data_IF_125906191782
#
_entry.id   IF_125906191782
#
_cell.length_a   1.000
_cell.length_b   1.000
_cell.length_c   1.000
_cell.angle_alpha   90.00
_cell.angle_beta   90.00
_cell.angle_gamma   90.00
#
_symmetry.space_group_name_H-M   'P 1'
#
loop_
_entity.id
_entity.type
_entity.pdbx_description
1 polymer ?
#
# COMPACT_ATOMS: atom_id res chain seq x y z
N UNK A 1 8.93 -30.87 56.43
CA UNK A 1 9.65 -30.26 55.03
C UNK A 1 10.16 -29.17 55.55
N UNK A 2 11.48 -28.51 55.06
CA UNK A 2 11.94 -27.16 55.96
C UNK A 2 11.41 -25.92 55.10
N UNK A 3 10.96 -25.04 56.30
CA UNK A 3 10.17 -23.93 55.47
C UNK A 3 10.69 -22.93 54.30
N UNK A 4 12.47 -22.97 54.82
CA UNK A 4 13.35 -22.17 53.57
C UNK A 4 13.30 -23.06 52.59
N UNK A 5 13.26 -23.84 52.31
CA UNK A 5 12.98 -25.04 50.92
C UNK A 5 11.71 -23.93 50.62
N UNK A 6 10.57 -24.59 50.80
CA UNK A 6 9.31 -23.68 50.58
C UNK A 6 9.62 -22.80 49.91
N UNK A 7 10.43 -21.65 50.31
CA UNK A 7 10.28 -20.08 50.01
C UNK A 7 10.95 -20.04 48.83
N UNK A 8 12.08 -20.52 48.66
CA UNK A 8 13.05 -20.92 47.43
C UNK A 8 12.63 -21.26 46.33
N UNK A 9 11.74 -22.23 46.44
CA UNK A 9 10.65 -22.93 45.25
C UNK A 9 9.84 -21.93 44.93
N UNK A 10 9.06 -21.02 46.12
CA UNK A 10 8.17 -20.47 45.87
C UNK A 10 8.59 -19.11 44.99
N UNK A 11 9.63 -18.86 45.45
CA UNK A 11 10.27 -17.28 44.76
C UNK A 11 10.55 -17.94 43.44
N UNK A 12 11.13 -18.76 43.03
CA UNK A 12 11.67 -19.63 41.90
C UNK A 12 10.74 -19.42 41.00
N UNK A 13 9.41 -20.55 41.23
CA UNK A 13 7.77 -20.17 40.52
C UNK A 13 7.48 -18.69 39.87
N UNK A 14 7.77 -18.15 40.99
CA UNK A 14 7.01 -16.56 40.52
C UNK A 14 8.03 -15.85 40.23
N UNK A 15 9.30 -15.95 39.75
CA UNK A 15 10.19 -15.56 39.06
C UNK A 15 10.19 -16.02 37.58
N UNK A 16 9.78 -17.69 37.28
CA UNK A 16 9.50 -18.27 36.22
C UNK A 16 8.07 -17.79 35.44
N UNK A 17 7.36 -17.35 36.27
CA UNK A 17 6.27 -17.03 35.58
C UNK A 17 6.38 -15.31 34.82
N UNK A 18 6.98 -14.72 36.09
CA UNK A 18 6.91 -12.99 35.47
C UNK A 18 8.19 -13.02 33.95
N UNK A 19 9.44 -13.95 33.98
CA UNK A 19 9.81 -14.54 32.78
C UNK A 19 9.17 -14.98 31.82
N UNK A 20 7.64 -15.60 31.78
CA UNK A 20 7.13 -16.32 30.72
C UNK A 20 6.04 -14.98 30.84
N UNK A 21 5.81 -13.95 31.08
CA UNK A 21 4.87 -12.98 31.10
C UNK A 21 5.59 -11.99 30.37
N UNK A 22 6.84 -11.69 30.27
CA UNK A 22 7.71 -11.23 29.86
C UNK A 22 7.75 -11.28 28.59
N UNK A 23 8.26 -12.24 28.43
CA UNK A 23 8.44 -13.12 26.96
C UNK A 23 7.14 -13.03 26.11
N UNK A 24 6.17 -13.06 26.77
CA UNK A 24 4.60 -13.06 25.95
C UNK A 24 4.61 -11.54 25.25
N UNK A 25 4.90 -10.74 25.96
CA UNK A 25 4.30 -9.29 26.15
C UNK A 25 5.28 -8.86 24.85
N UNK A 26 6.68 -9.29 25.35
CA UNK A 26 7.95 -9.17 23.77
C UNK A 26 7.17 -9.33 23.01
N UNK A 27 7.00 -10.42 22.48
CA UNK A 27 6.53 -11.03 21.19
C UNK A 27 5.87 -10.63 20.59
N UNK A 28 4.59 -10.47 21.09
CA UNK A 28 3.19 -9.79 20.66
C UNK A 28 3.11 -7.99 20.24
N UNK A 29 4.66 -7.59 20.42
CA UNK A 29 4.70 -6.38 20.02
C UNK A 29 5.61 -6.27 18.83
N UNK A 30 6.11 -7.41 18.62
CA UNK A 30 7.01 -7.59 17.55
C UNK A 30 6.09 -8.85 16.51
N UNK A 31 5.19 -9.02 16.70
CA UNK A 31 4.09 -9.12 16.24
C UNK A 31 3.18 -8.65 15.23
N UNK A 32 3.06 -7.51 16.18
CA UNK A 32 1.99 -6.17 15.50
C UNK A 32 3.05 -5.50 14.60
N UNK A 33 4.65 -5.07 14.83
CA UNK A 33 5.40 -4.60 13.86
C UNK A 33 5.93 -5.10 12.58
N UNK A 34 5.78 -6.33 13.23
CA UNK A 34 6.08 -7.24 11.61
C UNK A 34 4.81 -7.08 10.89
N UNK A 35 3.64 -7.06 11.72
CA UNK A 35 2.18 -7.23 10.40
C UNK A 35 2.35 -5.69 9.83
N UNK A 36 2.47 -4.59 10.75
CA UNK A 36 2.30 -3.02 9.83
C UNK A 36 3.65 -2.78 9.26
N UNK A 37 4.55 -3.54 9.31
CA UNK A 37 5.67 -3.64 7.82
C UNK A 37 5.14 -4.31 6.83
N UNK A 38 4.57 -5.41 6.73
CA UNK A 38 4.42 -6.05 5.89
C UNK A 38 3.18 -5.72 4.79
N UNK A 39 2.18 -5.30 5.96
CA UNK A 39 0.53 -4.59 5.12
C UNK A 39 1.41 -3.20 4.45
N UNK A 40 1.97 -2.23 4.60
CA UNK A 40 3.08 -1.27 4.38
C UNK A 40 3.51 -1.67 2.91
N UNK A 41 4.56 -2.85 2.94
CA UNK A 41 4.87 -3.26 1.95
C UNK A 41 4.24 -3.99 0.73
N UNK A 42 3.09 -4.52 1.31
CA UNK A 42 1.66 -4.77 0.02
C UNK A 42 1.26 -3.58 -0.80
N UNK A 43 1.16 -2.45 0.25
CA UNK A 43 0.74 -1.38 -0.12
C UNK A 43 1.01 -0.82 -1.17
N UNK A 44 2.69 -0.55 -0.70
CA UNK A 44 3.33 0.04 -1.64
C UNK A 44 3.44 -0.79 -3.02
N UNK A 45 3.60 -1.93 -2.75
CA UNK A 45 3.57 -3.21 -4.52
C UNK A 45 2.25 -2.79 -5.02
N UNK A 46 0.88 -2.68 -4.58
CA UNK A 46 0.16 -2.34 -4.86
C UNK A 46 -0.09 -0.86 -5.95
N UNK A 47 0.84 0.08 -5.60
CA UNK A 47 0.41 1.55 -5.74
C UNK A 47 1.30 1.53 -6.69
N UNK A 48 2.43 1.00 -6.89
CA UNK A 48 3.30 0.92 -7.85
C UNK A 48 2.58 0.13 -8.97
N UNK A 49 1.61 -1.34 -9.05
CA UNK A 49 1.08 -2.04 -9.88
C UNK A 49 0.49 -0.89 -10.53
N UNK A 50 -0.40 -0.18 -9.90
CA UNK A 50 -1.16 1.02 -10.18
C UNK A 50 -0.84 2.30 -11.14
N UNK A 51 0.23 2.40 -10.76
CA UNK A 51 0.97 3.44 -11.32
C UNK A 51 1.80 2.52 -12.41
N UNK A 52 1.84 1.58 -12.95
CA UNK A 52 2.89 0.87 -14.03
C UNK A 52 1.74 0.30 -14.86
N UNK A 53 0.55 0.45 -14.71
CA UNK A 53 -0.88 0.26 -15.49
C UNK A 53 -0.94 0.71 -16.67
N UNK A 54 -0.72 0.51 -18.17
CA UNK A 54 -1.24 1.74 -19.45
C UNK A 54 -2.46 2.35 -18.74
N UNK A 55 -2.58 3.74 -19.09
CA UNK A 55 -3.99 3.64 -19.12
C UNK A 55 -4.16 4.27 -20.15
N UNK A 56 -5.68 3.71 -19.97
CA UNK A 56 -7.00 3.80 -21.34
C UNK A 56 -6.93 4.97 -21.66
N UNK A 57 -7.10 5.67 -22.84
CA UNK A 57 -7.87 7.02 -22.65
C UNK A 57 -8.39 7.11 -23.97
N UNK A 58 -10.00 7.03 -23.79
CA UNK A 58 -10.71 7.37 -25.17
C UNK A 58 -10.57 8.69 -25.72
N UNK A 59 -10.28 8.99 -26.57
CA UNK A 59 -10.14 9.93 -27.81
C UNK A 59 -11.49 10.22 -28.67
N UNK A 60 -12.07 11.13 -28.19
CA UNK A 60 -13.17 11.72 -29.42
C UNK A 60 -12.93 11.87 -30.39
N UNK A 61 -14.40 11.52 -31.42
CA UNK A 61 -14.14 11.66 -32.80
C UNK A 61 -13.61 12.85 -33.10
N UNK A 62 -12.82 13.40 -34.11
CA UNK A 62 -12.80 14.57 -34.59
C UNK A 62 -12.45 14.75 -36.29
N UNK A 63 -12.57 15.69 -36.61
CA UNK A 63 -12.49 16.04 -37.79
C UNK A 63 -10.74 16.32 -38.41
N UNK A 64 -10.44 15.52 -39.24
CA UNK A 64 -8.77 15.96 -39.70
C UNK A 64 -8.90 16.64 -40.98
N UNK A 65 -8.06 17.42 -40.76
CA UNK A 65 -7.86 18.40 -42.24
C UNK A 65 -6.53 18.37 -42.75
N UNK A 66 -7.00 17.95 -43.61
CA UNK A 66 -5.71 17.22 -45.11
C UNK A 66 -4.73 18.77 -45.82
N UNK A 67 -3.70 18.45 -45.80
CA UNK A 67 -2.91 19.66 -46.37
C UNK A 67 -3.74 20.22 -47.67
N UNK A 68 -4.50 19.36 -48.72
CA UNK A 68 -5.08 19.48 -49.21
C UNK A 68 -6.42 20.12 -49.58
N UNK A 69 -6.38 20.80 -48.19
CA UNK A 69 -8.14 21.41 -47.85
C UNK A 69 -9.29 20.67 -47.45
N UNK A 70 -8.79 18.98 -47.61
CA UNK A 70 -10.15 18.16 -47.58
C UNK A 70 -10.20 17.69 -46.23
N UNK A 71 -11.80 17.16 -45.99
CA UNK A 71 -11.79 17.08 -44.15
C UNK A 71 -12.03 15.25 -44.12
N UNK A 72 -11.87 14.45 -43.12
CA UNK A 72 -12.04 13.74 -42.89
C UNK A 72 -12.35 13.03 -41.57
N UNK A 73 -13.43 12.59 -41.32
CA UNK A 73 -13.89 12.39 -40.05
C UNK A 73 -13.10 10.63 -39.01
N UNK A 74 -12.25 11.54 -38.31
CA UNK A 74 -11.90 9.87 -37.81
C UNK A 74 -12.78 10.04 -36.37
N UNK A 75 -13.18 8.64 -36.63
CA UNK A 75 -13.85 7.95 -35.56
C UNK A 75 -13.27 7.87 -34.25
N UNK A 76 -13.46 8.44 -32.48
CA UNK A 76 -13.22 7.75 -31.25
C UNK A 76 -12.69 6.64 -31.58
N UNK A 77 -11.38 6.89 -30.56
CA UNK A 77 -10.74 5.23 -30.32
C UNK A 77 -9.94 5.47 -28.95
N UNK A 78 -10.03 4.02 -28.71
CA UNK A 78 -8.84 3.76 -27.19
C UNK A 78 -7.42 4.05 -27.56
N UNK A 79 -6.87 4.83 -27.03
CA UNK A 79 -5.52 5.46 -27.02
C UNK A 79 -4.53 4.76 -25.75
N UNK A 80 -3.80 3.49 -25.79
CA UNK A 80 -3.06 3.30 -24.68
C UNK A 80 -2.09 4.63 -24.27
N UNK A 81 -1.94 5.29 -23.34
CA UNK A 81 -0.67 6.44 -23.49
C UNK A 81 0.17 6.09 -22.24
N UNK A 82 1.49 5.90 -23.15
CA UNK A 82 2.49 5.62 -21.74
C UNK A 82 2.74 6.82 -21.65
N UNK A 83 2.72 6.98 -20.02
CA UNK A 83 3.30 8.06 -19.14
C UNK A 83 4.00 7.89 -18.30
N UNK A 84 5.15 8.36 -18.04
CA UNK A 84 6.27 8.10 -16.96
C UNK A 84 5.35 8.02 -15.85
N UNK A 85 6.05 7.37 -15.07
CA UNK A 85 5.73 7.46 -13.47
C UNK A 85 5.34 8.54 -12.83
N UNK A 86 6.65 9.75 -13.07
CA UNK A 86 6.26 11.42 -12.67
C UNK A 86 5.21 11.55 -12.67
N UNK A 87 4.57 11.73 -14.04
CA UNK A 87 3.15 12.58 -14.49
C UNK A 87 2.12 11.29 -13.91
N UNK A 88 1.96 10.26 -13.93
CA UNK A 88 0.60 9.24 -13.46
C UNK A 88 0.82 9.80 -11.61
N UNK A 89 1.65 9.81 -11.25
CA UNK A 89 1.86 9.99 -9.96
C UNK A 89 1.61 11.51 -9.92
N UNK A 90 1.24 12.70 -10.58
CA UNK A 90 0.98 13.83 -10.23
C UNK A 90 -0.58 13.94 -10.69
N UNK A 91 -1.00 12.59 -11.57
CA UNK A 91 -2.19 12.70 -11.79
C UNK A 91 -3.04 11.83 -10.70
N UNK A 92 -2.33 10.97 -9.82
CA UNK A 92 -3.19 10.38 -8.46
C UNK A 92 -3.12 11.23 -7.77
N UNK A 93 -2.63 12.40 -7.11
CA UNK A 93 -2.42 13.10 -6.21
C UNK A 93 -3.45 14.73 -6.76
N UNK A 94 -3.45 14.49 -7.93
CA UNK A 94 -4.79 15.58 -8.26
C UNK A 94 -5.83 14.96 -7.68
N UNK A 95 -6.27 13.31 -8.56
CA UNK A 95 -7.57 12.79 -8.12
C UNK A 95 -7.90 12.70 -6.80
N UNK A 96 -6.91 12.29 -5.96
CA UNK A 96 -7.03 12.08 -4.58
C UNK A 96 -7.55 13.36 -3.92
N UNK A 97 -6.71 14.74 -4.24
CA UNK A 97 -6.92 16.09 -3.50
C UNK A 97 -8.82 16.14 -3.87
N UNK A 98 -8.84 16.13 -5.03
CA UNK A 98 -10.24 16.44 -5.54
C UNK A 98 -11.89 15.77 -4.69
N UNK A 99 -11.04 14.55 -4.29
CA UNK A 99 -12.30 13.07 -3.80
C UNK A 99 -12.10 13.92 -2.36
N UNK A 100 -11.47 15.22 -1.82
CA UNK A 100 -11.55 15.18 -0.47
C UNK A 100 -12.30 16.26 -0.30
N UNK A 101 -12.43 17.43 -1.43
CA UNK A 101 -12.95 18.48 -1.36
C UNK A 101 -14.68 18.42 -1.73
N UNK A 102 -15.14 16.97 -1.90
CA UNK A 102 -16.44 16.83 -2.13
C UNK A 102 -17.05 15.69 -1.76
#
# INVERSE_FOLDING_TARGET
MNFKLKKIIMRNFTLNIALIGMITLLSFNDLQAQHAIEHKKELTKNIVQQLNTPTKMWVEGHWDVKLDGSRVWKRGYWKLEERSFQEKSKLLRRKSAHKQTT
#
